data_IF_038675980056
#
_entry.id   IF_038675980056
#
_cell.length_a   1.000
_cell.length_b   1.000
_cell.length_c   1.000
_cell.angle_alpha   90.00
_cell.angle_beta   90.00
_cell.angle_gamma   90.00
#
_symmetry.space_group_name_H-M   'P 1'
#
loop_
_entity.id
_entity.type
_entity.pdbx_description
1 polymer ?
#
# COMPACT_ATOMS: atom_id res chain seq x y z
N UNK A 1 33.68 -24.95 -71.82
CA UNK A 1 34.18 -25.64 -73.50
C UNK A 1 33.34 -24.19 -74.10
N UNK A 2 33.77 -23.12 -74.94
CA UNK A 2 32.85 -22.61 -75.52
C UNK A 2 33.36 -22.60 -77.26
N UNK A 3 32.00 -22.29 -77.86
CA UNK A 3 32.13 -22.80 -79.07
C UNK A 3 31.73 -21.81 -80.35
N UNK A 4 32.47 -21.22 -81.04
CA UNK A 4 32.25 -20.27 -81.96
C UNK A 4 32.06 -20.47 -83.41
N UNK A 5 31.39 -20.93 -84.32
CA UNK A 5 31.20 -20.41 -85.93
C UNK A 5 31.11 -19.50 -86.60
N UNK A 6 32.45 -19.48 -87.43
CA UNK A 6 32.22 -18.39 -88.42
C UNK A 6 32.91 -18.61 -89.21
N UNK A 7 32.23 -18.08 -90.54
CA UNK A 7 32.57 -19.02 -92.08
C UNK A 7 32.80 -20.49 -92.31
N UNK A 8 32.17 -21.74 -91.74
CA UNK A 8 32.36 -22.86 -91.47
C UNK A 8 34.01 -23.04 -91.09
N UNK A 9 34.47 -22.73 -90.32
CA UNK A 9 35.76 -22.77 -89.33
C UNK A 9 35.06 -22.82 -87.42
N UNK A 10 35.19 -23.94 -86.81
CA UNK A 10 35.00 -24.01 -85.64
C UNK A 10 35.94 -23.75 -84.80
N UNK A 11 35.67 -22.60 -84.10
CA UNK A 11 37.11 -22.06 -82.84
C UNK A 11 36.18 -22.79 -81.48
N UNK A 12 37.19 -23.74 -80.70
CA UNK A 12 37.08 -24.78 -79.94
C UNK A 12 37.90 -23.17 -78.74
N UNK A 13 36.98 -22.77 -77.72
CA UNK A 13 38.14 -22.68 -76.99
C UNK A 13 38.11 -23.32 -75.46
N UNK A 14 38.81 -23.66 -75.09
CA UNK A 14 38.95 -24.74 -73.88
C UNK A 14 39.78 -23.73 -72.85
N UNK A 15 38.60 -23.60 -71.61
CA UNK A 15 38.93 -22.91 -70.50
C UNK A 15 39.29 -24.28 -69.18
N UNK A 16 40.83 -24.03 -68.81
CA UNK A 16 41.42 -24.96 -68.25
C UNK A 16 40.40 -24.65 -66.49
N UNK A 17 39.90 -25.79 -66.12
CA UNK A 17 38.61 -25.63 -64.82
C UNK A 17 39.56 -25.55 -63.39
N UNK A 18 40.44 -25.84 -63.46
CA UNK A 18 41.38 -25.97 -62.53
C UNK A 18 41.36 -24.69 -62.34
N UNK A 19 42.23 -23.57 -63.01
CA UNK A 19 42.52 -22.23 -62.21
C UNK A 19 41.26 -20.84 -62.22
N UNK A 20 40.29 -21.54 -62.88
CA UNK A 20 39.06 -21.10 -62.78
C UNK A 20 38.60 -21.43 -61.24
N UNK A 21 38.47 -22.05 -60.84
CA UNK A 21 37.78 -22.93 -59.70
C UNK A 21 38.91 -22.47 -58.38
N UNK A 22 40.32 -22.58 -58.22
CA UNK A 22 40.91 -21.60 -57.27
C UNK A 22 40.93 -20.47 -57.32
N UNK A 23 40.61 -19.54 -58.30
CA UNK A 23 40.42 -17.69 -58.48
C UNK A 23 39.21 -17.94 -57.68
N UNK A 24 38.13 -18.82 -58.24
CA UNK A 24 36.86 -18.51 -57.54
C UNK A 24 36.74 -18.79 -56.06
N UNK A 25 38.07 -19.80 -55.61
CA UNK A 25 37.79 -19.84 -54.05
C UNK A 25 38.37 -18.61 -53.44
N UNK A 26 39.90 -18.43 -53.96
CA UNK A 26 40.91 -17.15 -53.44
C UNK A 26 39.97 -16.45 -53.22
N UNK A 27 39.16 -15.62 -54.28
CA UNK A 27 38.84 -14.38 -54.31
C UNK A 27 37.06 -13.97 -54.29
N UNK A 28 36.21 -15.65 -54.40
CA UNK A 28 34.85 -15.33 -54.06
C UNK A 28 34.53 -16.24 -52.41
N UNK A 29 35.25 -17.39 -52.10
CA UNK A 29 34.64 -18.14 -51.07
C UNK A 29 35.27 -17.85 -50.05
N UNK A 30 36.56 -17.68 -50.19
CA UNK A 30 37.62 -17.57 -48.56
C UNK A 30 37.08 -16.04 -48.09
N UNK A 31 37.13 -14.95 -48.65
CA UNK A 31 36.71 -13.63 -48.33
C UNK A 31 35.18 -13.58 -47.75
N UNK A 32 34.10 -14.33 -48.51
CA UNK A 32 33.52 -14.62 -48.06
C UNK A 32 33.02 -15.30 -46.80
N UNK A 33 33.74 -16.59 -46.31
CA UNK A 33 33.87 -17.43 -45.32
C UNK A 33 34.96 -16.52 -43.93
N UNK A 34 35.40 -15.69 -43.99
CA UNK A 34 36.43 -14.82 -43.29
C UNK A 34 34.83 -13.79 -42.90
N UNK A 35 34.89 -13.35 -43.48
CA UNK A 35 33.85 -11.86 -43.12
C UNK A 35 32.71 -12.71 -42.86
N UNK A 36 32.24 -13.82 -42.79
CA UNK A 36 31.07 -14.52 -42.06
C UNK A 36 31.59 -15.02 -40.68
N UNK A 37 32.77 -15.54 -40.61
CA UNK A 37 33.04 -15.98 -38.99
C UNK A 37 33.18 -14.44 -38.27
N UNK A 38 33.70 -13.76 -38.75
CA UNK A 38 34.46 -12.46 -38.45
C UNK A 38 32.68 -11.42 -37.94
N UNK A 39 31.96 -11.57 -38.75
CA UNK A 39 30.47 -11.11 -38.40
C UNK A 39 29.82 -11.69 -37.48
N UNK A 40 29.87 -13.14 -37.35
CA UNK A 40 28.98 -14.11 -36.19
C UNK A 40 29.74 -13.82 -35.03
N UNK A 41 31.29 -14.03 -35.01
CA UNK A 41 32.39 -13.42 -33.83
C UNK A 41 32.13 -12.20 -33.37
N UNK A 42 32.05 -11.55 -34.32
CA UNK A 42 31.65 -10.07 -33.40
C UNK A 42 30.68 -9.86 -32.82
N UNK A 43 29.10 -10.48 -33.27
CA UNK A 43 27.89 -10.78 -33.01
C UNK A 43 27.59 -11.35 -31.62
N UNK A 44 28.48 -12.62 -31.31
CA UNK A 44 28.46 -13.18 -30.09
C UNK A 44 29.08 -12.38 -28.78
N UNK A 45 30.65 -12.20 -29.48
CA UNK A 45 31.07 -11.13 -28.49
C UNK A 45 30.49 -9.85 -27.59
N UNK A 46 29.85 -9.31 -29.09
CA UNK A 46 28.66 -7.85 -28.43
C UNK A 46 27.80 -8.04 -27.89
N UNK A 47 27.04 -9.63 -27.90
CA UNK A 47 25.42 -10.56 -27.17
C UNK A 47 26.36 -10.79 -25.97
N UNK A 48 27.54 -11.26 -25.75
CA UNK A 48 28.08 -11.57 -24.62
C UNK A 48 28.10 -10.47 -23.87
N UNK A 49 28.72 -9.63 -23.73
CA UNK A 49 29.08 -8.34 -23.07
C UNK A 49 28.09 -7.31 -22.96
N UNK A 50 26.81 -7.20 -23.87
CA UNK A 50 26.11 -6.54 -23.53
C UNK A 50 25.10 -7.36 -22.71
N UNK A 51 24.79 -9.08 -22.53
CA UNK A 51 24.14 -9.81 -21.41
C UNK A 51 25.15 -9.72 -19.83
N UNK A 52 26.56 -9.17 -20.19
CA UNK A 52 27.32 -9.46 -18.82
C UNK A 52 27.07 -7.73 -18.42
N UNK A 53 26.47 -6.99 -19.07
CA UNK A 53 26.64 -5.66 -18.87
C UNK A 53 24.92 -4.95 -17.90
N UNK A 54 24.04 -5.62 -18.72
CA UNK A 54 22.98 -5.62 -18.82
C UNK A 54 22.23 -6.48 -17.48
N UNK A 55 22.65 -7.70 -17.51
CA UNK A 55 21.83 -8.21 -15.79
C UNK A 55 22.05 -7.96 -14.53
N UNK A 56 23.16 -7.66 -13.90
CA UNK A 56 23.18 -6.95 -13.03
C UNK A 56 22.29 -5.65 -12.54
N UNK A 57 21.78 -5.31 -14.11
CA UNK A 57 20.79 -3.67 -13.99
C UNK A 57 19.52 -4.27 -13.88
N UNK A 58 19.28 -5.20 -14.06
CA UNK A 58 17.48 -5.53 -14.23
C UNK A 58 17.19 -6.67 -12.54
N UNK A 59 18.55 -7.27 -11.93
CA UNK A 59 18.46 -8.04 -10.90
C UNK A 59 18.55 -7.03 -9.86
N UNK A 60 19.70 -5.60 -9.96
CA UNK A 60 19.17 -4.53 -8.76
C UNK A 60 17.22 -3.90 -8.84
N UNK A 61 17.04 -3.95 -10.57
CA UNK A 61 15.46 -3.31 -10.05
C UNK A 61 14.37 -4.16 -9.94
N UNK A 62 14.49 -5.46 -10.14
CA UNK A 62 14.09 -6.74 -9.37
C UNK A 62 13.68 -6.90 -8.00
N UNK A 63 15.55 -6.31 -7.31
CA UNK A 63 15.52 -6.57 -5.67
C UNK A 63 14.51 -4.96 -5.40
N UNK A 64 14.81 -3.99 -6.19
CA UNK A 64 13.99 -2.70 -5.53
C UNK A 64 12.00 -2.94 -6.23
N UNK A 65 11.95 -3.22 -6.86
CA UNK A 65 10.32 -3.78 -6.64
C UNK A 65 10.49 -4.94 -5.61
N UNK A 66 10.91 -5.58 -5.41
CA UNK A 66 10.89 -6.64 -4.22
C UNK A 66 10.75 -6.05 -2.67
N UNK A 67 11.79 -4.86 -2.71
CA UNK A 67 12.02 -4.18 -1.31
C UNK A 67 10.61 -3.74 -0.66
N UNK A 68 10.34 -4.15 0.65
CA UNK A 68 9.27 -4.33 1.59
C UNK A 68 10.34 -3.45 2.69
N UNK A 69 9.95 -2.73 3.44
CA UNK A 69 10.09 -1.48 4.87
C UNK A 69 10.10 -2.07 5.50
N UNK A 70 11.03 -2.41 6.61
CA UNK A 70 10.87 -3.13 8.34
C UNK A 70 11.22 -4.65 7.70
N UNK A 71 11.50 -5.34 6.76
CA UNK A 71 12.62 -6.23 6.80
C UNK A 71 13.76 -6.56 6.66
N UNK A 72 14.55 -6.90 7.57
CA UNK A 72 16.01 -6.86 7.31
C UNK A 72 16.71 -7.93 6.28
N UNK A 73 15.96 -6.81 5.25
CA UNK A 73 17.07 -7.44 3.75
C UNK A 73 18.31 -7.04 4.40
N UNK A 74 19.34 -8.10 4.22
CA UNK A 74 20.39 -8.37 4.15
C UNK A 74 20.37 -8.04 2.43
N UNK A 75 21.15 -7.59 1.94
CA UNK A 75 21.17 -7.69 0.50
C UNK A 75 21.18 -9.27 -0.12
N UNK A 76 20.63 -9.86 -0.89
CA UNK A 76 20.14 -10.80 -1.76
C UNK A 76 22.07 -11.63 -2.20
N UNK A 77 21.67 -13.08 -1.29
CA UNK A 77 23.34 -13.71 -1.74
C UNK A 77 23.89 -13.50 -3.07
N UNK A 78 22.38 -13.34 -3.54
CA UNK A 78 22.70 -13.14 -5.25
C UNK A 78 23.95 -11.97 -5.89
N UNK A 79 22.76 -10.45 -5.20
CA UNK A 79 23.63 -9.54 -4.85
C UNK A 79 24.91 -9.09 -4.52
N UNK A 80 25.03 -9.89 -3.46
CA UNK A 80 26.72 -10.07 -3.08
C UNK A 80 27.29 -10.87 -3.82
N UNK A 81 27.09 -12.15 -4.56
CA UNK A 81 27.89 -12.50 -5.21
C UNK A 81 28.24 -11.75 -6.71
N UNK A 82 27.43 -11.07 -7.12
CA UNK A 82 28.07 -10.09 -8.26
C UNK A 82 28.80 -8.97 -7.99
N UNK A 83 29.03 -8.66 -6.66
CA UNK A 83 30.27 -7.83 -6.09
C UNK A 83 31.87 -8.49 -6.52
N UNK A 84 32.18 -7.88 -7.43
CA UNK A 84 34.08 -8.51 -8.06
C UNK A 84 33.89 -8.95 -9.45
N UNK A 85 32.71 -9.75 -9.45
CA UNK A 85 32.63 -10.18 -11.07
C UNK A 85 31.85 -9.45 -12.31
N UNK A 86 31.60 -8.25 -11.58
CA UNK A 86 30.68 -7.17 -12.38
C UNK A 86 31.96 -5.82 -12.70
N UNK A 87 31.40 -5.28 -13.33
CA UNK A 87 32.06 -3.66 -13.70
C UNK A 87 32.25 -2.63 -12.29
N UNK A 88 33.14 -1.88 -12.18
CA UNK A 88 33.10 -1.20 -11.13
C UNK A 88 32.11 -0.20 -11.06
N UNK A 89 31.28 0.41 -12.29
CA UNK A 89 30.36 0.91 -11.93
C UNK A 89 29.14 -0.01 -11.56
N UNK A 90 28.69 -0.99 -11.46
CA UNK A 90 27.79 -1.67 -10.83
C UNK A 90 28.61 -1.77 -9.13
N UNK A 91 29.35 -2.06 -8.85
CA UNK A 91 29.56 -1.75 -7.67
C UNK A 91 29.68 -0.47 -7.10
N UNK A 92 29.78 0.73 -7.61
CA UNK A 92 29.09 1.63 -7.18
C UNK A 92 27.58 1.66 -6.94
N UNK A 93 26.86 1.01 -8.01
CA UNK A 93 25.32 1.08 -8.36
C UNK A 93 25.10 0.14 -6.74
N UNK A 94 25.37 -0.55 -6.49
CA UNK A 94 25.54 -1.62 -4.85
C UNK A 94 25.30 -0.99 -3.96
N UNK A 95 26.70 -0.88 -3.97
CA UNK A 95 26.70 0.29 -2.69
C UNK A 95 26.21 1.79 -2.39
N UNK A 96 25.99 2.55 -3.34
CA UNK A 96 24.51 3.59 -3.45
C UNK A 96 23.35 3.00 -2.90
N UNK A 97 23.15 2.09 -3.47
CA UNK A 97 21.50 0.97 -3.20
C UNK A 97 21.63 0.98 -1.53
N UNK A 98 22.36 -0.03 -1.13
CA UNK A 98 22.88 -0.42 0.56
C UNK A 98 22.81 0.96 1.24
N UNK A 99 23.23 1.77 0.63
CA UNK A 99 22.94 3.40 1.49
C UNK A 99 22.13 4.28 1.36
N UNK A 100 21.27 3.99 0.21
CA UNK A 100 20.05 4.37 0.09
C UNK A 100 19.09 3.38 1.13
N UNK A 101 18.77 2.13 1.24
CA UNK A 101 18.06 1.49 1.45
C UNK A 101 18.73 1.65 3.09
N UNK A 102 19.48 1.49 3.47
CA UNK A 102 19.96 1.76 4.81
C UNK A 102 19.47 3.09 5.52
N UNK A 103 19.40 4.28 4.91
CA UNK A 103 19.13 5.62 5.27
C UNK A 103 17.50 5.38 5.34
N UNK A 104 16.90 4.56 4.38
CA UNK A 104 15.67 4.90 3.98
C UNK A 104 14.73 4.07 5.45
N UNK A 105 15.48 2.97 5.66
CA UNK A 105 14.92 2.21 7.01
C UNK A 105 15.29 2.92 8.16
N UNK A 106 16.52 3.55 8.31
CA UNK A 106 17.00 4.59 9.54
C UNK A 106 15.58 5.40 9.35
N UNK A 107 15.38 5.87 8.36
CA UNK A 107 14.36 7.15 8.66
C UNK A 107 12.72 7.10 9.01
N UNK A 108 12.59 5.65 8.35
CA UNK A 108 11.38 4.64 8.83
C UNK A 108 11.16 4.20 9.83
N UNK A 109 12.13 4.02 10.87
CA UNK A 109 12.57 3.39 11.98
C UNK A 109 12.47 4.62 13.19
N UNK A 110 12.83 5.97 12.81
CA UNK A 110 13.22 7.44 13.46
C UNK A 110 11.54 7.54 13.20
N UNK A 111 10.79 7.78 12.38
CA UNK A 111 9.22 8.07 12.63
C UNK A 111 8.31 7.88 12.93
N UNK A 112 8.73 6.02 12.91
CA UNK A 112 8.23 4.78 14.15
C UNK A 112 8.27 5.13 15.38
N UNK A 113 9.48 5.37 15.95
CA UNK A 113 9.75 6.13 17.69
C UNK A 113 9.22 6.86 17.59
N UNK A 114 9.53 8.40 16.86
CA UNK A 114 8.86 9.51 17.01
C UNK A 114 7.15 9.29 17.05
N UNK A 115 6.46 8.58 15.90
CA UNK A 115 5.50 8.81 16.36
C UNK A 115 4.50 7.60 17.69
N UNK A 116 5.69 6.73 18.22
CA UNK A 116 4.91 5.69 19.08
C UNK A 116 5.21 7.17 20.58
N UNK A 117 6.34 7.88 20.39
CA UNK A 117 6.75 8.62 21.74
C UNK A 117 5.86 9.37 21.74
N UNK A 118 5.45 10.44 20.73
CA UNK A 118 4.31 11.36 20.73
C UNK A 118 3.33 10.94 21.23
N UNK A 119 2.30 9.64 20.45
CA UNK A 119 1.18 9.24 21.53
C UNK A 119 1.22 8.74 23.39
N UNK A 120 2.73 8.46 23.22
CA UNK A 120 2.40 8.39 24.47
C UNK A 120 2.62 9.76 25.39
N UNK A 121 3.37 10.88 24.63
CA UNK A 121 3.28 12.22 25.59
C UNK A 121 1.98 12.70 25.66
N UNK A 122 0.84 12.41 24.33
CA UNK A 122 0.06 13.00 24.74
C UNK A 122 -1.41 11.72 25.46
N UNK A 123 -1.45 10.61 25.39
CA UNK A 123 -1.60 10.56 26.69
C UNK A 123 -1.64 10.28 27.29
N UNK A 124 -0.92 10.92 28.49
CA UNK A 124 -0.39 11.07 29.69
C UNK A 124 -1.60 12.44 30.27
N UNK A 125 -1.23 13.50 29.40
CA UNK A 125 -1.93 15.12 29.47
C UNK A 125 -3.77 15.01 29.35
N UNK A 126 -3.60 13.75 28.10
CA UNK A 126 -5.11 13.76 27.92
C UNK A 126 -5.87 13.20 28.95
N UNK A 127 -5.04 11.81 29.59
CA UNK A 127 -5.49 11.27 30.83
C UNK A 127 -5.52 11.91 32.27
N UNK A 128 -4.74 13.19 32.53
CA UNK A 128 -5.03 14.07 33.33
C UNK A 128 -6.32 15.06 32.99
N UNK A 129 -6.33 15.45 31.97
CA UNK A 129 -7.69 16.59 31.93
C UNK A 129 -8.71 15.36 31.83
N UNK A 130 -9.06 13.98 31.32
CA UNK A 130 -10.08 13.26 31.93
C UNK A 130 -10.31 13.41 33.24
N UNK A 131 -9.41 12.85 34.20
CA UNK A 131 -9.11 12.99 35.57
C UNK A 131 -10.22 14.05 36.29
N UNK A 132 -9.14 15.26 35.63
CA UNK A 132 -9.80 16.71 35.78
C UNK A 132 -11.21 17.51 35.78
N UNK A 133 -11.70 16.56 34.60
CA UNK A 133 -13.07 16.48 34.27
C UNK A 133 -14.18 15.49 35.11
N UNK A 134 -13.59 14.42 35.63
CA UNK A 134 -14.20 13.68 36.35
C UNK A 134 -14.29 14.12 37.85
N UNK A 135 -13.11 14.54 38.22
CA UNK A 135 -13.69 15.03 39.41
C UNK A 135 -14.72 16.54 39.42
N UNK A 136 -14.20 17.76 38.54
CA UNK A 136 -15.12 18.31 38.44
C UNK A 136 -16.68 17.94 38.48
N UNK A 137 -16.78 16.80 38.19
CA UNK A 137 -18.61 16.54 37.46
C UNK A 137 -19.03 16.07 38.79
N UNK A 138 -18.38 15.78 39.98
CA UNK A 138 -18.82 15.37 41.51
C UNK A 138 -18.86 16.23 42.09
N UNK A 139 -18.93 17.35 41.73
CA UNK A 139 -19.51 18.91 42.77
C UNK A 139 -20.50 19.03 42.52
N UNK A 140 -21.24 19.07 42.57
CA UNK A 140 -22.77 19.04 43.03
C UNK A 140 -23.80 20.43 43.00
N UNK A 141 -23.08 21.48 43.01
CA UNK A 141 -23.18 23.06 43.02
C UNK A 141 -23.22 23.25 41.40
N UNK A 142 -24.06 23.11 40.40
CA UNK A 142 -23.43 23.78 39.44
C UNK A 142 -24.73 24.07 38.69
N UNK A 143 -24.26 24.77 37.28
CA UNK A 143 -25.25 25.75 36.19
C UNK A 143 -25.29 24.61 35.22
N UNK A 144 -26.32 24.67 34.75
CA UNK A 144 -26.70 23.96 34.14
C UNK A 144 -25.82 24.61 32.88
N UNK A 145 -25.08 25.06 32.37
CA UNK A 145 -24.04 26.11 31.32
C UNK A 145 -23.15 25.47 31.73
N UNK A 146 -22.74 24.91 33.08
CA UNK A 146 -21.49 24.43 33.21
C UNK A 146 -21.38 23.10 33.14
N UNK A 147 -22.74 22.33 33.20
CA UNK A 147 -23.25 20.47 32.78
C UNK A 147 -22.65 20.59 31.28
N UNK A 148 -23.50 21.61 30.28
CA UNK A 148 -22.62 21.69 28.98
C UNK A 148 -21.70 21.74 28.73
N UNK A 149 -20.95 22.35 29.13
CA UNK A 149 -19.38 22.85 29.13
C UNK A 149 -18.57 21.75 29.43
N UNK A 150 -18.55 20.70 30.33
CA UNK A 150 -18.40 19.53 30.86
C UNK A 150 -18.53 18.67 30.49
N UNK A 151 -19.66 18.80 29.30
CA UNK A 151 -19.92 17.90 28.27
C UNK A 151 -19.51 17.68 27.31
N UNK A 152 -19.20 18.94 26.98
CA UNK A 152 -18.41 19.08 25.43
C UNK A 152 -17.02 18.84 25.54
N UNK A 153 -16.20 19.23 26.76
CA UNK A 153 -14.80 18.84 27.03
C UNK A 153 -14.58 17.02 27.33
N UNK A 154 -15.33 16.74 27.80
CA UNK A 154 -15.78 15.26 27.81
C UNK A 154 -15.28 14.44 26.54
N UNK A 155 -16.37 14.89 25.45
CA UNK A 155 -16.45 14.88 24.65
C UNK A 155 -15.19 14.80 23.29
N UNK A 156 -14.34 16.41 23.53
CA UNK A 156 -13.59 16.46 22.62
C UNK A 156 -12.49 15.36 23.76
N UNK A 157 -12.09 15.43 24.40
CA UNK A 157 -10.70 14.50 25.50
C UNK A 157 -11.01 12.85 24.85
N UNK A 158 -12.40 12.38 24.57
CA UNK A 158 -12.32 11.23 23.81
C UNK A 158 -12.56 11.13 22.27
N UNK A 159 -12.74 12.24 21.51
CA UNK A 159 -12.01 12.49 20.56
C UNK A 159 -11.10 12.37 20.32
N UNK A 160 -10.05 13.54 21.04
CA UNK A 160 -8.34 13.18 21.06
C UNK A 160 -7.98 12.06 21.03
N UNK A 161 -8.42 11.25 22.47
CA UNK A 161 -7.81 9.75 22.45
C UNK A 161 -7.65 8.93 21.04
N UNK A 162 -8.89 8.69 20.91
CA UNK A 162 -9.34 7.99 19.69
C UNK A 162 -8.37 9.04 18.11
N UNK A 163 -8.16 9.51 17.79
CA UNK A 163 -7.19 10.14 16.92
C UNK A 163 -5.95 9.75 17.26
N UNK A 164 -5.48 9.73 18.52
CA UNK A 164 -3.83 9.53 18.59
C UNK A 164 -4.12 7.82 19.01
N UNK A 165 -4.78 7.18 19.44
CA UNK A 165 -4.82 5.43 18.97
C UNK A 165 -5.05 5.49 17.48
N UNK A 166 -5.48 6.24 16.73
CA UNK A 166 -5.63 5.92 15.55
C UNK A 166 -4.33 6.02 14.65
N UNK A 167 -3.61 7.28 14.94
CA UNK A 167 -2.29 7.47 14.29
C UNK A 167 -1.26 6.39 14.91
N UNK A 168 -1.31 6.25 16.03
CA UNK A 168 -0.74 5.38 16.57
C UNK A 168 -0.78 4.29 15.56
N UNK A 169 -1.60 3.33 15.57
CA UNK A 169 -2.05 2.28 14.22
C UNK A 169 -1.53 2.60 13.13
N UNK A 170 -1.73 3.52 12.39
CA UNK A 170 -1.62 4.00 11.15
C UNK A 170 0.21 3.93 10.92
N UNK A 171 0.57 4.47 12.21
CA UNK A 171 2.57 4.64 12.16
C UNK A 171 3.17 3.24 12.37
N UNK A 172 2.44 2.39 13.36
CA UNK A 172 2.84 0.96 13.20
C UNK A 172 2.84 0.33 12.07
N UNK A 173 2.29 0.71 10.69
CA UNK A 173 2.39 0.69 9.71
C UNK A 173 2.16 -1.24 9.22
N UNK A 174 3.48 -1.72 8.78
CA UNK A 174 3.76 -3.10 8.90
C UNK A 174 3.51 -4.21 9.91
N UNK A 175 3.64 -3.73 10.93
CA UNK A 175 3.61 -4.27 12.38
C UNK A 175 2.26 -5.08 12.37
N UNK A 176 1.01 -4.47 12.26
CA UNK A 176 0.21 -4.98 11.67
C UNK A 176 -0.18 -6.59 11.04
N UNK A 177 1.35 -7.31 10.80
CA UNK A 177 0.54 -8.45 10.64
C UNK A 177 -0.50 -9.23 11.01
N UNK A 178 -1.52 -9.58 9.89
CA UNK A 178 -2.54 -10.61 10.21
C UNK A 178 -2.38 -11.59 11.06
N UNK A 179 -2.77 -11.77 11.85
CA UNK A 179 -2.76 -12.96 13.17
C UNK A 179 -2.90 -14.24 12.25
N UNK A 180 -1.99 -15.28 12.91
CA UNK A 180 -2.34 -16.82 12.13
C UNK A 180 -4.08 -17.29 12.19
N UNK A 181 -4.78 -16.58 13.41
CA UNK A 181 -6.11 -17.62 13.10
C UNK A 181 -6.86 -16.32 12.84
N UNK A 182 -8.30 -16.68 12.18
CA UNK A 182 -9.40 -15.83 11.84
C UNK A 182 -10.05 -15.44 13.04
N UNK A 183 -10.83 -14.27 12.77
CA UNK A 183 -11.58 -13.55 14.37
C UNK A 183 -12.87 -13.80 13.83
N UNK A 184 -13.71 -14.31 14.13
CA UNK A 184 -15.36 -14.43 14.75
C UNK A 184 -15.89 -13.20 14.14
N UNK A 185 -16.03 -12.22 13.37
CA UNK A 185 -16.61 -10.96 13.73
C UNK A 185 -18.13 -10.52 14.49
N UNK A 186 -18.74 -11.89 13.68
CA UNK A 186 -20.26 -12.09 14.28
C UNK A 186 -20.35 -11.82 16.14
N UNK A 187 -19.39 -12.40 16.86
CA UNK A 187 -19.43 -12.69 18.03
C UNK A 187 -18.50 -11.24 18.82
N UNK A 188 -18.07 -10.20 17.98
CA UNK A 188 -17.31 -8.87 18.20
C UNK A 188 -18.56 -7.57 18.21
N UNK A 189 -19.37 -7.95 17.41
CA UNK A 189 -20.40 -6.64 16.96
C UNK A 189 -21.38 -5.98 17.92
N UNK A 190 -21.75 -7.17 18.96
CA UNK A 190 -23.01 -6.93 19.60
C UNK A 190 -22.14 -5.47 20.55
N UNK A 191 -20.56 -6.20 21.35
CA UNK A 191 -19.92 -5.17 22.05
C UNK A 191 -19.73 -3.93 21.34
N UNK A 192 -19.72 -3.42 20.16
CA UNK A 192 -19.48 -2.35 18.96
C UNK A 192 -20.53 -1.58 19.53
N UNK A 193 -21.42 -2.47 19.48
CA UNK A 193 -22.99 -2.11 18.97
C UNK A 193 -23.29 -1.11 20.47
N UNK A 194 -23.15 -1.90 21.63
CA UNK A 194 -22.92 -1.35 22.95
C UNK A 194 -22.50 -0.46 23.67
N UNK A 195 -20.99 0.16 23.00
CA UNK A 195 -20.25 0.70 22.85
C UNK A 195 -20.73 2.08 22.45
N UNK A 196 -21.23 2.12 21.05
CA UNK A 196 -21.89 3.25 20.92
C UNK A 196 -23.09 3.92 20.88
N UNK A 197 -24.01 2.55 21.73
CA UNK A 197 -25.53 2.98 22.28
C UNK A 197 -26.00 4.27 23.38
N UNK A 198 -24.93 4.31 23.75
CA UNK A 198 -25.14 5.52 24.64
C UNK A 198 -24.56 7.28 23.62
N UNK A 199 -24.29 6.97 22.39
CA UNK A 199 -24.55 8.18 21.43
C UNK A 199 -25.90 8.48 20.87
N UNK A 200 -26.88 7.42 21.00
CA UNK A 200 -28.14 7.63 20.38
C UNK A 200 -29.35 7.75 21.37
N UNK A 201 -28.55 7.96 22.74
CA UNK A 201 -29.62 7.77 24.04
C UNK A 201 -29.93 9.25 23.71
N UNK A 202 -31.33 9.36 24.14
CA UNK A 202 -32.26 10.64 23.60
C UNK A 202 -32.70 11.13 22.42
N UNK A 203 -32.31 10.35 21.36
CA UNK A 203 -32.45 10.25 20.10
C UNK A 203 -33.41 9.36 19.59
N UNK A 204 -34.45 9.50 18.84
CA UNK A 204 -35.18 7.99 18.34
C UNK A 204 -34.58 7.19 17.09
N UNK A 205 -33.61 6.65 17.23
CA UNK A 205 -32.70 6.21 16.73
C UNK A 205 -32.66 4.23 17.06
N UNK A 206 -33.17 3.47 16.67
CA UNK A 206 -33.21 2.05 16.61
C UNK A 206 -31.85 1.67 16.21
N UNK A 207 -30.30 0.65 17.21
CA UNK A 207 -30.06 0.13 16.52
C UNK A 207 -30.03 -1.34 16.61
N UNK A 208 -29.86 -1.95 15.23
CA UNK A 208 -29.75 -3.62 15.11
C UNK A 208 -28.55 -4.32 14.57
N UNK A 209 -28.58 -5.21 14.62
CA UNK A 209 -27.96 -5.89 14.10
C UNK A 209 -28.56 -7.40 13.17
N UNK A 210 -28.29 -7.66 11.68
CA UNK A 210 -28.53 -8.54 11.40
C UNK A 210 -27.48 -9.48 10.85
N UNK A 211 -27.62 -10.70 11.04
CA UNK A 211 -26.68 -11.66 10.53
C UNK A 211 -26.98 -12.72 9.45
N UNK A 212 -26.40 -12.49 8.50
CA UNK A 212 -27.15 -13.32 7.17
C UNK A 212 -26.12 -14.47 7.22
N UNK A 213 -25.03 -14.34 7.23
CA UNK A 213 -24.00 -15.32 7.21
C UNK A 213 -23.12 -15.27 8.49
N UNK A 214 -22.28 -16.23 8.53
CA UNK A 214 -20.75 -16.54 9.66
C UNK A 214 -19.50 -15.07 8.80
N UNK A 215 -19.01 -14.47 9.22
CA UNK A 215 -17.72 -13.45 8.87
C UNK A 215 -16.81 -14.06 9.38
N UNK A 216 -15.76 -14.89 8.82
CA UNK A 216 -14.33 -14.63 9.20
C UNK A 216 -13.67 -13.85 8.67
N UNK A 217 -12.66 -12.92 9.44
CA UNK A 217 -11.52 -12.16 9.26
C UNK A 217 -10.06 -12.44 9.59
N UNK A 218 -8.78 -11.97 8.97
CA UNK A 218 -7.84 -12.09 9.49
C UNK A 218 -7.49 -11.03 9.36
N UNK A 219 -7.46 -10.28 10.48
CA UNK A 219 -7.27 -9.09 10.79
C UNK A 219 -7.47 -9.16 12.66
N UNK A 220 -6.24 -7.93 13.27
CA UNK A 220 -6.59 -7.87 14.25
C UNK A 220 -7.38 -7.07 14.85
N UNK A 221 -8.51 -7.84 16.17
CA UNK A 221 -9.47 -7.52 16.35
C UNK A 221 -9.64 -5.88 17.02
N UNK A 222 -8.46 -5.31 17.15
CA UNK A 222 -8.62 -3.58 17.53
C UNK A 222 -8.73 -3.11 16.02
N UNK A 223 -8.51 -3.78 14.58
CA UNK A 223 -8.39 -2.87 13.70
C UNK A 223 -9.87 -2.85 12.99
N UNK A 224 -10.43 -4.58 13.21
CA UNK A 224 -11.98 -4.29 13.14
C UNK A 224 -12.68 -3.46 14.01
N UNK A 225 -12.28 -3.19 15.34
CA UNK A 225 -12.87 -2.36 16.03
C UNK A 225 -13.21 -1.14 15.72
N UNK A 226 -12.11 -0.47 15.19
CA UNK A 226 -11.56 0.76 15.06
C UNK A 226 -12.61 1.47 13.73
N UNK A 227 -12.34 0.12 12.91
CA UNK A 227 -13.16 0.43 11.36
C UNK A 227 -14.87 0.39 11.94
N UNK A 228 -15.44 -0.66 12.76
CA UNK A 228 -16.63 -0.60 12.84
C UNK A 228 -17.29 0.28 13.67
N UNK A 229 -16.24 0.52 14.92
CA UNK A 229 -16.77 1.83 15.86
C UNK A 229 -16.92 2.84 14.90
N UNK A 230 -15.92 3.25 13.80
CA UNK A 230 -15.84 4.93 13.06
C UNK A 230 -17.08 4.65 12.39
N UNK A 231 -17.58 3.86 11.55
CA UNK A 231 -18.70 3.22 10.54
C UNK A 231 -19.63 3.52 11.42
N UNK A 232 -20.13 3.01 12.47
CA UNK A 232 -21.67 3.03 13.42
C UNK A 232 -21.37 4.60 14.16
N UNK A 233 -20.43 5.51 14.42
CA UNK A 233 -20.47 6.60 15.17
C UNK A 233 -20.77 7.76 13.82
N UNK A 234 -20.21 7.30 13.40
CA UNK A 234 -20.67 8.21 11.65
C UNK A 234 -22.08 8.04 11.75
N UNK A 235 -22.63 7.01 11.37
CA UNK A 235 -24.34 6.42 10.76
C UNK A 235 -25.11 6.76 12.04
N UNK A 236 -24.91 7.07 13.27
CA UNK A 236 -25.38 7.50 14.27
C UNK A 236 -25.34 8.91 14.51
N UNK A 237 -24.09 9.42 14.17
CA UNK A 237 -24.13 10.85 14.27
C UNK A 237 -25.00 12.07 13.39
N UNK A 238 -25.11 11.18 12.11
CA UNK A 238 -25.79 11.55 10.51
C UNK A 238 -26.88 11.22 10.81
N UNK A 239 -27.58 10.45 11.75
CA UNK A 239 -29.17 10.09 12.05
C UNK A 239 -29.96 11.16 13.05
N UNK A 240 -30.86 11.69 13.08
CA UNK A 240 -31.64 12.37 13.98
C UNK A 240 -32.85 11.73 14.25
N UNK A 241 -33.69 10.60 13.72
CA UNK A 241 -34.48 9.39 14.19
C UNK A 241 -34.15 8.59 13.02
N UNK A 242 -34.76 7.17 13.12
CA UNK A 242 -34.43 6.30 12.22
C UNK A 242 -33.98 5.09 12.58
N UNK A 243 -33.56 4.68 12.17
CA UNK A 243 -32.44 3.35 12.07
C UNK A 243 -30.97 3.40 11.90
N UNK A 244 -30.53 2.51 12.28
CA UNK A 244 -28.82 2.24 12.13
C UNK A 244 -28.52 0.98 12.63
N UNK A 245 -28.10 0.13 10.83
CA UNK A 245 -28.12 -0.97 11.30
C UNK A 245 -27.39 -1.45 11.04
N UNK A 246 -26.27 -2.64 11.16
CA UNK A 246 -25.36 -3.62 10.82
C UNK A 246 -25.93 -4.79 10.09
N UNK A 247 -25.52 -5.02 8.89
CA UNK A 247 -25.28 -6.45 8.52
C UNK A 247 -24.39 -7.26 7.94
N UNK A 248 -24.25 -8.60 8.39
CA UNK A 248 -23.12 -9.26 8.29
C UNK A 248 -23.27 -10.83 7.37
N UNK A 249 -22.40 -10.75 6.29
CA UNK A 249 -22.45 -11.60 5.26
C UNK A 249 -21.16 -12.65 5.33
N UNK A 250 -21.28 -13.63 4.66
CA UNK A 250 -20.35 -13.96 4.51
C UNK A 250 -18.61 -13.39 4.03
N UNK A 251 -19.04 -12.12 3.51
CA UNK A 251 -17.92 -11.82 2.57
C UNK A 251 -18.13 -10.16 3.08
N UNK A 252 -18.68 -9.36 3.81
CA UNK A 252 -19.36 -8.05 3.70
C UNK A 252 -19.81 -7.57 5.17
N UNK A 253 -19.58 -6.42 5.88
CA UNK A 253 -19.80 -6.22 6.98
C UNK A 253 -20.72 -4.20 6.33
N UNK A 254 -22.20 -4.48 6.26
CA UNK A 254 -23.02 -3.39 5.44
C UNK A 254 -23.06 -2.92 6.39
N UNK A 255 -22.80 -1.29 6.93
CA UNK A 255 -23.76 -0.74 7.64
C UNK A 255 -24.76 0.59 7.30
N UNK A 256 -25.92 0.59 7.23
CA UNK A 256 -27.18 1.41 6.79
C UNK A 256 -27.50 2.45 8.11
N UNK A 257 -27.80 3.55 7.71
CA UNK A 257 -28.46 4.31 8.12
C UNK A 257 -29.48 5.43 7.49
N UNK A 258 -30.60 5.80 8.20
CA UNK A 258 -31.59 6.19 7.42
C UNK A 258 -31.22 8.52 7.96
N UNK A 259 -30.36 8.60 7.87
CA UNK A 259 -29.39 9.80 7.82
C UNK A 259 -29.75 10.55 6.58
N UNK A 260 -29.37 12.18 7.00
CA UNK A 260 -29.56 13.15 5.92
C UNK A 260 -28.68 12.38 4.57
N UNK A 261 -28.07 11.54 4.78
CA UNK A 261 -27.36 11.38 3.54
C UNK A 261 -26.16 11.98 2.71
N UNK A 262 -25.56 12.05 1.73
CA UNK A 262 -24.35 12.47 0.95
C UNK A 262 -25.20 12.61 -0.76
N UNK A 263 -24.49 13.82 -1.13
CA UNK A 263 -24.16 13.92 -2.16
C UNK A 263 -23.34 13.31 -3.19
N UNK A 264 -23.31 13.41 -4.56
CA UNK A 264 -22.67 12.41 -4.88
C UNK A 264 -21.37 13.28 -4.85
N UNK A 265 -21.20 14.40 -4.57
CA UNK A 265 -20.03 15.56 -4.50
C UNK A 265 -19.34 15.38 -2.93
N UNK A 266 -20.58 15.07 -1.90
CA UNK A 266 -19.87 14.50 -0.98
C UNK A 266 -19.50 13.16 -0.64
N UNK A 267 -19.68 12.07 -1.39
CA UNK A 267 -19.75 10.95 -1.85
C UNK A 267 -17.89 10.58 -1.76
N UNK A 268 -17.94 11.32 -3.25
CA UNK A 268 -16.31 11.80 -3.81
C UNK A 268 -15.10 12.18 -2.12
N UNK A 269 -15.52 13.32 -1.94
CA UNK A 269 -14.84 13.90 -0.44
C UNK A 269 -14.98 12.75 0.94
N UNK A 270 -15.92 12.26 0.65
CA UNK A 270 -16.37 11.42 2.37
C UNK A 270 -14.84 10.72 2.72
N UNK A 271 -14.00 10.79 2.24
CA UNK A 271 -13.18 9.55 3.03
C UNK A 271 -11.77 10.58 3.18
N UNK A 272 -12.13 12.00 2.56
CA UNK A 272 -10.84 13.00 2.81
C UNK A 272 -10.72 13.19 4.12
N UNK A 273 -9.19 13.57 4.66
CA UNK A 273 -9.01 13.87 5.70
C UNK A 273 -9.84 15.61 6.28
N UNK A 274 -10.20 15.47 7.33
CA UNK A 274 -11.13 16.75 7.91
C UNK A 274 -11.93 17.01 7.45
N UNK A 275 -12.52 16.37 5.96
CA UNK A 275 -13.68 17.01 5.53
C UNK A 275 -14.94 16.70 6.14
N UNK A 276 -15.91 17.68 5.75
CA UNK A 276 -17.26 17.42 6.41
C UNK A 276 -18.48 18.25 5.52
N UNK A 277 -19.25 17.35 5.50
CA UNK A 277 -20.66 17.97 4.13
C UNK A 277 -20.73 19.11 5.23
N UNK A 278 -21.78 20.17 4.06
CA UNK A 278 -21.86 21.49 4.37
C UNK A 278 -23.56 21.91 5.58
N UNK A 279 -24.45 20.21 5.67
CA UNK A 279 -26.07 20.57 5.94
C UNK A 279 -25.19 20.27 7.44
N UNK A 280 -23.98 19.31 7.71
CA UNK A 280 -23.91 19.14 9.37
C UNK A 280 -22.59 20.12 9.81
N UNK A 281 -22.00 21.11 9.32
CA UNK A 281 -21.17 21.62 10.28
C UNK A 281 -21.41 22.05 11.23
N UNK A 282 -22.77 22.62 11.33
CA UNK A 282 -23.47 23.46 12.73
C UNK A 282 -23.79 22.39 13.81
N UNK A 283 -23.89 20.86 13.80
CA UNK A 283 -24.71 20.25 14.33
C UNK A 283 -24.13 18.72 14.99
N UNK A 284 -22.94 18.68 14.36
CA UNK A 284 -22.45 17.40 14.64
C UNK A 284 -20.77 17.89 15.30
N UNK A 285 -20.34 16.85 16.14
CA UNK A 285 -18.72 16.96 17.09
C UNK A 285 -18.05 16.23 16.19
N UNK A 286 -17.40 16.20 14.83
CA UNK A 286 -16.90 15.22 14.24
C UNK A 286 -15.78 15.78 13.88
N UNK A 287 -14.93 15.01 13.96
CA UNK A 287 -12.85 15.60 13.25
C UNK A 287 -13.21 15.56 11.44
N UNK A 288 -13.87 14.78 11.03
CA UNK A 288 -13.98 14.68 9.96
C UNK A 288 -12.67 13.50 9.88
N UNK A 289 -12.21 12.66 10.18
CA UNK A 289 -10.87 11.58 10.28
C UNK A 289 -11.23 10.41 10.27
N UNK A 290 -12.64 9.91 10.95
CA UNK A 290 -13.52 8.81 10.98
C UNK A 290 -13.56 7.81 9.95
N UNK A 291 -13.91 8.39 8.63
CA UNK A 291 -14.14 7.77 7.25
C UNK A 291 -12.75 7.43 6.65
N UNK A 292 -12.00 8.79 6.88
CA UNK A 292 -10.33 8.66 6.19
C UNK A 292 -9.69 7.45 6.80
N UNK A 293 -9.83 7.34 8.14
CA UNK A 293 -9.27 6.50 8.89
C UNK A 293 -9.67 5.13 8.41
N UNK A 294 -11.20 4.96 8.03
CA UNK A 294 -11.52 3.53 7.60
C UNK A 294 -10.82 2.97 6.33
N UNK A 295 -11.31 4.12 5.31
CA UNK A 295 -10.36 4.10 4.12
C UNK A 295 -9.17 3.35 3.97
N UNK A 296 -8.14 4.28 5.14
CA UNK A 296 -6.60 3.74 5.22
C UNK A 296 -6.13 2.37 5.73
N UNK A 297 -7.22 1.91 6.32
CA UNK A 297 -7.08 0.47 6.83
C UNK A 297 -7.52 -0.47 5.99
N UNK A 298 -9.03 -0.24 5.52
CA UNK A 298 -9.26 -1.04 4.31
C UNK A 298 -7.83 -1.05 2.88
N UNK A 299 -7.64 -0.38 2.55
CA UNK A 299 -6.39 -0.29 1.82
C UNK A 299 -5.25 -1.35 2.59
N UNK A 300 -4.58 -1.06 3.60
CA UNK A 300 -3.68 -1.67 4.30
C UNK A 300 -3.83 -2.85 4.72
N UNK A 301 -5.50 -3.51 4.76
CA UNK A 301 -5.33 -4.89 4.54
C UNK A 301 -5.69 -5.35 3.16
N UNK A 302 -6.14 -4.65 2.53
CA UNK A 302 -6.01 -5.24 1.31
C UNK A 302 -7.95 -5.23 0.72
N UNK A 303 -8.11 -5.05 1.72
CA UNK A 303 -10.05 -5.09 1.41
C UNK A 303 -10.40 -3.68 0.25
N UNK A 304 -11.91 -3.82 0.50
CA UNK A 304 -12.83 -2.81 -0.63
C UNK A 304 -13.57 -1.93 0.66
N UNK A 305 -14.41 -0.86 0.38
CA UNK A 305 -15.05 0.09 0.53
C UNK A 305 -15.58 0.58 -0.51
#
# INVERSE_FOLDING_TARGET
>A
LYVSERNGARLYLVFDNENVSELAFYFGILPLSVALVLIYGLSFLTYRLSHKAISPIVRLADYLEEYRFGQTHELTQDILDMRGLANAEVDVMIDAMDHFTSRLDAFIDRERIFTRDASHELRTPIAVFKGSLDLLQKDKERSASDEKALARMRRTIIDMEGLIETLLLLARGEELEPPKDKVKINELIPEYIDQVAPMAQGRDIKLSMIESAELWLRAPERVIQILVINLLRNAIAYTQEGSVEIELSSSEIIVRDTGVGMTSKEVDQAFDPFFRGEKVRANSSGHGLGLSIVKRLVHQFGWRI
#
